data_IF_006400771364
#
_entry.id   IF_006400771364
#
_cell.length_a   1.000
_cell.length_b   1.000
_cell.length_c   1.000
_cell.angle_alpha   90.00
_cell.angle_beta   90.00
_cell.angle_gamma   90.00
#
_symmetry.space_group_name_H-M   'P 1'
#
loop_
_entity.id
_entity.type
_entity.pdbx_description
1 polymer ?
#
# COMPACT_ATOMS: atom_id res chain seq x y z
N UNK A 1 12.74 7.88 5.55
CA UNK A 1 12.39 6.94 6.42
C UNK A 1 10.92 6.82 7.01
N UNK A 2 10.27 5.64 6.11
CA UNK A 2 9.09 5.09 6.66
C UNK A 2 9.77 3.64 7.08
N UNK A 3 10.87 3.73 7.45
CA UNK A 3 11.49 2.51 8.20
C UNK A 3 10.69 1.79 9.44
N UNK A 4 9.94 2.71 10.46
CA UNK A 4 9.06 2.41 11.30
C UNK A 4 7.64 2.96 10.82
N UNK A 5 6.85 1.37 10.64
CA UNK A 5 5.48 1.56 10.38
C UNK A 5 4.67 0.81 11.66
N UNK A 6 3.50 1.29 12.02
CA UNK A 6 2.67 1.20 12.71
C UNK A 6 2.20 -0.67 12.68
N UNK A 7 2.10 -1.46 13.69
CA UNK A 7 0.76 -2.40 12.97
C UNK A 7 0.15 -2.03 12.60
N UNK A 8 -0.91 -3.01 11.40
CA UNK A 8 -1.76 -2.19 10.70
C UNK A 8 -2.68 -3.97 10.79
N UNK A 9 -4.29 -3.63 11.02
CA UNK A 9 -5.03 -4.54 10.41
C UNK A 9 -5.56 -4.13 9.41
N UNK A 10 -5.28 -5.56 8.51
CA UNK A 10 -5.93 -5.52 6.78
C UNK A 10 -7.69 -5.51 6.73
N UNK A 11 -8.62 -4.93 6.83
CA UNK A 11 -10.12 -5.37 6.94
C UNK A 11 -10.11 -6.19 5.44
N UNK A 12 -11.03 -7.11 5.56
CA UNK A 12 -11.54 -7.88 4.45
C UNK A 12 -12.01 -7.35 3.44
N UNK A 13 -11.07 -7.54 2.65
CA UNK A 13 -11.39 -6.94 0.89
C UNK A 13 -10.55 -6.23 0.23
N UNK A 14 -9.30 -5.98 1.30
CA UNK A 14 -8.39 -5.12 1.27
C UNK A 14 -6.92 -5.56 0.75
N UNK A 15 -5.90 -4.71 0.68
CA UNK A 15 -4.59 -5.18 0.80
C UNK A 15 -4.07 -3.42 1.09
N UNK A 16 -2.81 -4.41 1.89
CA UNK A 16 -2.03 -3.18 1.92
C UNK A 16 -0.48 -3.52 1.26
N UNK A 17 -0.13 -2.69 0.36
CA UNK A 17 0.36 -2.51 -0.44
C UNK A 17 1.74 -1.60 0.01
N UNK A 18 3.37 -2.35 -0.57
CA UNK A 18 4.44 -1.40 -0.29
C UNK A 18 5.08 -1.40 -1.29
N UNK A 19 5.79 0.10 -2.17
CA UNK A 19 6.29 0.45 -3.34
C UNK A 19 7.65 -0.52 -2.68
N UNK A 20 8.46 -1.14 -3.56
CA UNK A 20 9.52 -1.43 -3.01
C UNK A 20 11.10 -0.25 -3.06
N UNK A 21 10.97 1.07 -3.47
CA UNK A 21 11.65 2.12 -3.48
C UNK A 21 11.00 2.58 -2.63
N UNK A 22 11.31 2.30 -0.63
CA UNK A 22 10.59 2.36 0.39
C UNK A 22 10.93 4.20 1.05
N UNK A 23 11.57 4.65 0.49
CA UNK A 23 11.43 5.86 0.98
C UNK A 23 11.16 6.52 -0.30
N UNK A 24 10.97 6.30 -1.54
CA UNK A 24 9.94 7.13 -2.19
C UNK A 24 8.71 6.47 -3.17
N UNK A 25 8.32 6.19 -2.09
CA UNK A 25 6.69 5.30 -2.36
C UNK A 25 5.59 5.95 -1.54
N UNK A 26 4.99 6.57 -2.12
CA UNK A 26 3.24 6.74 -1.81
C UNK A 26 2.57 5.67 -1.70
N UNK A 27 2.99 5.08 -0.76
CA UNK A 27 1.87 3.64 -0.58
C UNK A 27 0.96 3.67 0.35
N UNK A 28 0.66 2.38 1.13
CA UNK A 28 -0.67 1.99 2.19
C UNK A 28 -0.04 2.69 3.49
N UNK A 29 1.72 2.96 3.39
CA UNK A 29 1.67 4.04 4.84
C UNK A 29 1.41 5.29 4.80
N UNK A 30 1.08 5.65 3.88
CA UNK A 30 1.25 7.18 3.40
C UNK A 30 -0.63 7.51 3.85
N UNK A 31 -1.02 8.02 4.69
CA UNK A 31 -2.38 8.30 5.09
C UNK A 31 -3.53 9.06 4.11
N UNK A 32 -4.35 8.73 4.00
CA UNK A 32 -4.94 9.74 2.42
C UNK A 32 -5.05 10.95 2.78
N UNK A 33 -5.17 11.19 4.39
CA UNK A 33 -5.06 13.15 4.26
C UNK A 33 -3.69 13.70 4.44
N UNK A 34 -2.66 13.03 3.86
CA UNK A 34 -1.40 13.22 3.18
C UNK A 34 -1.12 12.78 2.02
N UNK A 35 -1.93 12.59 1.16
CA UNK A 35 -1.72 11.82 -0.11
C UNK A 35 -1.34 10.82 -0.75
N UNK A 36 -1.52 10.22 0.40
CA UNK A 36 -1.49 8.41 0.48
C UNK A 36 -2.76 7.53 0.04
N UNK A 37 -2.02 7.06 -0.55
CA UNK A 37 -3.44 5.39 -0.87
C UNK A 37 -4.37 5.06 0.57
N UNK A 38 -3.84 4.94 1.20
CA UNK A 38 -4.62 4.15 2.05
C UNK A 38 -4.65 2.29 1.83
N UNK A 39 -5.48 1.81 2.39
CA UNK A 39 -5.75 -0.04 1.89
C UNK A 39 -6.26 0.27 0.55
N UNK A 40 -6.24 -0.84 -0.31
CA UNK A 40 -6.68 -0.74 -1.93
C UNK A 40 -7.84 -1.99 -1.33
N UNK A 41 -8.76 -1.50 -2.26
CA UNK A 41 -9.83 -2.19 -2.69
C UNK A 41 -9.67 -3.53 -3.32
N UNK A 42 -10.04 -4.73 -3.11
CA UNK A 42 -9.48 -6.27 -3.83
C UNK A 42 -9.80 -5.87 -5.37
N UNK A 43 -11.34 -4.78 -5.71
CA UNK A 43 -11.93 -4.99 -6.62
C UNK A 43 -11.19 -3.40 -7.15
N UNK A 44 -9.97 -2.65 -7.26
CA UNK A 44 -8.84 -2.38 -7.87
C UNK A 44 -7.71 -2.86 -8.30
N UNK A 45 -7.87 -3.76 -8.13
CA UNK A 45 -6.54 -4.46 -8.26
C UNK A 45 -6.77 -5.51 -9.68
N UNK A 46 -6.09 -4.98 -10.86
CA UNK A 46 -6.46 -4.70 -12.09
C UNK A 46 -5.63 -6.45 -12.98
N UNK A 47 -4.42 -6.91 -12.10
CA UNK A 47 -4.49 -8.44 -12.12
C UNK A 47 -2.52 -8.07 -11.68
N UNK A 48 -1.53 -9.21 -11.48
CA UNK A 48 -0.29 -9.20 -11.13
C UNK A 48 0.59 -9.10 -12.41
N UNK A 49 1.49 -8.63 -12.30
CA UNK A 49 2.51 -8.81 -12.87
C UNK A 49 3.54 -9.94 -13.41
N UNK A 50 3.37 -10.79 -14.22
CA UNK A 50 4.34 -11.37 -13.89
C UNK A 50 5.69 -11.88 -15.00
N UNK A 51 5.75 -10.86 -15.66
CA UNK A 51 6.61 -10.79 -16.38
C UNK A 51 8.23 -10.86 -16.04
N UNK A 52 8.98 -11.78 -15.93
CA UNK A 52 9.88 -12.20 -15.49
C UNK A 52 11.05 -11.84 -16.61
#
# INVERSE_FOLDING_TARGET
MLDFTGEYTVPEGYFFVLGDNRDNATDSRVPPRMGGIGFVPVENIVGIFTDY
#
